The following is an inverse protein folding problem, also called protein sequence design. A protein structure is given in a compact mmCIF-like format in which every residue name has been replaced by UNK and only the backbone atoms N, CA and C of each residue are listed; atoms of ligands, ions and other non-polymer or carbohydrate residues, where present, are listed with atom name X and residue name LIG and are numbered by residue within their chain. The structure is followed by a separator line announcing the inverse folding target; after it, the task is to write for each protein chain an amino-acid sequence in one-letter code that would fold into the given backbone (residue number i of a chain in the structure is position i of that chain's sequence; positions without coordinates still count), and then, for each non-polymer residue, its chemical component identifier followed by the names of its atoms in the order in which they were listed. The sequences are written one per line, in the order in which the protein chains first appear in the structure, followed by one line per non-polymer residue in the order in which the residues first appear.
data_IF_907972778639
#
_entry.id   IF_907972778639
#
_cell.length_a   1.000
_cell.length_b   1.000
_cell.length_c   1.000
_cell.angle_alpha   90.00
_cell.angle_beta   90.00
_cell.angle_gamma   90.00
#
_symmetry.space_group_name_H-M   'P 1'
#
loop_
_entity.id
_entity.type
_entity.pdbx_description
1 polymer ?
#
# COMPACT_ATOMS: atom_id res chain seq x y z
N UNK A 1 1.22 -31.39 -17.52
CA UNK A 1 1.96 -30.28 -17.90
C UNK A 1 1.15 -28.71 -16.86
N UNK A 2 1.38 -28.62 -15.33
CA UNK A 2 0.02 -27.74 -14.80
C UNK A 2 1.30 -26.64 -15.23
N UNK A 3 1.20 -25.55 -16.53
CA UNK A 3 1.62 -24.06 -16.67
C UNK A 3 1.14 -23.53 -15.37
N UNK A 4 2.15 -22.99 -14.31
CA UNK A 4 2.01 -22.23 -13.95
C UNK A 4 1.74 -20.80 -14.27
N UNK A 5 0.10 -20.70 -15.02
CA UNK A 5 -0.09 -18.98 -15.09
C UNK A 5 -0.58 -18.42 -13.97
N UNK A 6 0.46 -17.78 -14.17
CA UNK A 6 -0.13 -16.10 -12.90
C UNK A 6 -0.96 -15.64 -12.98
N UNK A 7 -2.54 -15.85 -12.32
CA UNK A 7 -3.62 -15.05 -12.35
C UNK A 7 -4.02 -14.32 -11.89
N UNK A 8 -4.21 -12.98 -12.03
CA UNK A 8 -4.00 -11.53 -11.44
C UNK A 8 -5.76 -12.13 -10.79
N UNK A 9 -5.32 -11.89 -9.25
CA UNK A 9 -6.58 -11.56 -8.24
C UNK A 9 -6.79 -10.22 -7.44
N UNK A 10 -8.23 -10.30 -7.69
CA UNK A 10 -8.23 -8.87 -7.22
C UNK A 10 -8.17 -9.47 -5.49
N UNK A 11 -8.19 -8.62 -4.43
CA UNK A 11 -7.92 -8.38 -2.85
C UNK A 11 -8.71 -7.62 -2.30
N UNK A 12 -9.84 -8.01 -1.59
CA UNK A 12 -10.85 -7.45 -0.51
C UNK A 12 -9.97 -7.14 0.56
N UNK A 13 -10.66 -6.01 1.10
CA UNK A 13 -10.41 -5.77 2.41
C UNK A 13 -11.65 -4.77 3.56
N UNK A 14 -12.33 -5.60 4.52
CA UNK A 14 -12.88 -5.15 5.09
C UNK A 14 -12.61 -3.98 6.24
N UNK A 15 -10.88 -4.34 6.25
CA UNK A 15 -10.98 -3.44 7.53
C UNK A 15 -10.05 -2.20 6.72
N UNK A 16 -10.13 -1.45 5.57
CA UNK A 16 -9.94 -0.09 4.92
C UNK A 16 -10.85 0.55 4.46
N UNK A 17 -10.77 1.20 3.69
CA UNK A 17 -11.95 2.07 3.24
C UNK A 17 -12.06 1.10 1.68
N UNK A 18 -13.26 1.08 1.25
CA UNK A 18 -13.73 0.54 -0.30
C UNK A 18 -13.31 1.49 -1.46
N UNK A 19 -12.89 0.57 -2.40
CA UNK A 19 -13.04 1.62 -3.22
C UNK A 19 -13.42 2.51 -3.76
N UNK A 20 -13.71 3.70 -4.25
CA UNK A 20 -14.12 4.70 -4.66
C UNK A 20 -14.52 4.78 -6.06
N UNK A 21 -13.92 3.71 -6.84
CA UNK A 21 -14.25 3.86 -8.23
C UNK A 21 -13.96 2.36 -8.83
N UNK A 22 -13.81 2.78 -10.01
CA UNK A 22 -13.88 1.01 -10.67
C UNK A 22 -12.18 0.85 -10.85
N UNK A 23 -11.54 0.39 -9.61
CA UNK A 23 -10.50 -0.42 -9.21
C UNK A 23 -10.61 -1.42 -8.02
N UNK A 24 -9.78 -2.12 -7.99
CA UNK A 24 -9.52 -2.90 -6.50
C UNK A 24 -8.67 -2.42 -5.58
N UNK A 25 -8.82 -2.34 -4.38
CA UNK A 25 -7.93 -1.77 -3.13
C UNK A 25 -6.61 -2.47 -3.29
N UNK A 26 -6.62 -3.80 -3.80
CA UNK A 26 -4.99 -4.31 -3.61
C UNK A 26 -5.51 -5.69 -4.89
N UNK A 27 -4.16 -6.02 -5.86
CA UNK A 27 -4.02 -6.95 -6.41
C UNK A 27 -3.03 -8.07 -6.66
N UNK A 28 -3.36 -9.34 -6.06
CA UNK A 28 -2.14 -10.51 -6.08
C UNK A 28 -2.07 -10.37 -7.91
N UNK A 29 -0.48 -11.32 -8.11
CA UNK A 29 -0.23 -11.57 -9.05
C UNK A 29 0.96 -12.84 -8.86
N UNK A 30 1.15 -14.01 -8.74
CA UNK A 30 2.12 -14.49 -8.84
C UNK A 30 2.75 -14.08 -7.26
N UNK A 31 4.08 -13.70 -7.08
CA UNK A 31 4.92 -13.35 -5.71
C UNK A 31 4.42 -12.19 -5.75
N UNK A 32 3.83 -11.05 -6.16
CA UNK A 32 3.79 -9.94 -6.31
C UNK A 32 2.27 -9.53 -5.93
N UNK A 33 2.12 -8.60 -5.13
CA UNK A 33 1.12 -7.58 -4.64
C UNK A 33 0.96 -6.11 -4.89
N UNK A 34 0.35 -5.61 -5.61
CA UNK A 34 0.20 -4.37 -5.70
C UNK A 34 -0.94 -3.49 -5.06
N UNK A 35 -0.50 -2.65 -3.97
CA UNK A 35 -1.64 -2.17 -2.92
C UNK A 35 -2.00 -0.59 -3.62
N UNK A 36 -3.30 -0.19 -3.89
CA UNK A 36 -3.54 0.56 -4.95
C UNK A 36 -3.14 1.88 -3.41
N UNK A 37 -3.07 3.09 -4.38
CA UNK A 37 -2.93 4.49 -3.19
C UNK A 37 -3.92 5.04 -2.50
N UNK A 38 -3.49 4.83 -1.20
CA UNK A 38 -4.13 4.51 0.21
C UNK A 38 -3.96 6.11 0.47
N UNK A 39 -5.39 6.93 0.70
CA UNK A 39 -5.25 8.14 1.35
C UNK A 39 -5.62 8.28 3.10
N UNK A 40 -5.59 9.10 3.64
CA UNK A 40 -5.81 9.27 4.63
C UNK A 40 -7.27 9.15 5.05
N UNK A 41 -8.17 8.55 4.51
CA UNK A 41 -9.62 8.32 4.98
C UNK A 41 -9.60 7.37 6.20
N UNK A 42 -11.09 7.13 7.05
CA UNK A 42 -11.47 7.41 8.19
C UNK A 42 -12.21 5.91 7.23
N UNK A 43 -12.66 4.26 7.52
CA UNK A 43 -13.19 3.76 6.92
C UNK A 43 -14.45 3.76 7.19
N UNK A 44 -14.77 4.31 8.19
CA UNK A 44 -16.67 4.42 8.79
C UNK A 44 -16.89 5.15 8.35
N UNK A 45 -16.42 6.37 8.40
CA UNK A 45 -17.42 7.87 7.76
C UNK A 45 -17.10 8.14 6.46
N UNK A 46 -15.79 7.38 5.59
CA UNK A 46 -15.07 7.84 4.26
C UNK A 46 -14.91 8.95 3.90
N UNK A 47 -14.32 9.57 5.36
CA UNK A 47 -13.72 11.19 4.95
C UNK A 47 -12.23 11.29 5.65
N UNK A 48 -11.45 11.82 5.03
CA UNK A 48 -10.26 12.40 5.45
C UNK A 48 -10.11 12.69 7.03
N UNK A 49 -9.47 12.18 7.44
CA UNK A 49 -8.56 12.56 8.79
C UNK A 49 -8.57 13.94 9.48
N UNK A 50 -8.83 14.33 10.44
CA UNK A 50 -8.51 15.87 10.59
C UNK A 50 -6.79 15.77 11.36
N UNK A 51 -6.29 16.90 11.23
CA UNK A 51 -4.66 16.48 12.37
C UNK A 51 -3.77 17.12 10.69
N UNK A 52 -4.00 17.26 9.74
CA UNK A 52 -3.08 17.52 8.69
C UNK A 52 -1.97 16.61 8.11
N UNK A 53 -1.04 16.66 8.00
CA UNK A 53 -0.06 16.11 7.16
C UNK A 53 0.39 14.90 7.50
N UNK A 54 0.64 14.93 9.23
CA UNK A 54 1.10 13.32 10.18
C UNK A 54 -0.02 12.45 9.93
N UNK A 55 -1.56 13.06 10.19
CA UNK A 55 -2.28 12.35 10.44
C UNK A 55 -3.07 11.51 9.13
N UNK A 56 -3.06 12.33 8.38
CA UNK A 56 -3.52 11.31 7.04
C UNK A 56 -2.19 10.77 6.37
N UNK A 57 -1.06 11.21 6.94
CA UNK A 57 0.11 9.78 6.67
C UNK A 57 -0.02 8.56 7.16
N UNK A 58 -0.25 8.95 8.92
CA UNK A 58 -0.58 7.91 9.61
C UNK A 58 -1.74 6.72 8.86
N UNK A 59 -2.94 7.55 8.55
CA UNK A 59 -3.75 6.91 8.34
C UNK A 59 -3.93 5.98 6.94
N UNK A 60 -3.11 6.59 6.31
CA UNK A 60 -2.78 6.22 4.46
C UNK A 60 -2.09 5.02 4.68
N UNK A 61 -1.24 4.55 5.47
CA UNK A 61 0.08 4.10 6.50
C UNK A 61 -1.41 2.39 7.35
N UNK A 62 -1.84 3.31 8.06
CA UNK A 62 -2.71 1.87 8.37
C UNK A 62 -3.71 1.26 7.57
N UNK A 63 -4.56 2.50 6.11
CA UNK A 63 -4.91 1.37 5.49
C UNK A 63 -4.64 0.31 4.79
N UNK A 64 -3.28 1.25 4.57
CA UNK A 64 -2.24 0.22 3.22
C UNK A 64 -1.86 -1.36 4.48
N UNK A 65 -1.52 -1.24 5.83
CA UNK A 65 -1.35 -2.30 6.79
C UNK A 65 -2.51 -3.59 6.61
N UNK A 66 -3.35 -3.14 6.87
CA UNK A 66 -4.72 -3.46 6.85
C UNK A 66 -5.13 -4.37 5.64
N UNK A 67 -5.31 -3.56 4.17
CA UNK A 67 -4.94 -4.11 3.20
C UNK A 67 -4.05 -5.64 2.86
N UNK A 68 -2.73 -5.41 3.45
CA UNK A 68 -1.56 -6.07 3.64
C UNK A 68 -1.81 -7.13 4.29
N UNK A 69 -2.49 -7.22 5.24
CA UNK A 69 -2.72 -7.91 6.67
C UNK A 69 -3.70 -8.85 5.86
N UNK A 70 -5.06 -8.42 5.38
CA UNK A 70 -6.35 -9.36 4.91
C UNK A 70 -5.38 -9.82 3.49
N UNK A 71 -4.46 -9.81 2.99
CA UNK A 71 -3.47 -10.65 2.06
C UNK A 71 -2.38 -11.94 2.76
N UNK A 72 -2.41 -11.52 3.98
CA UNK A 72 -1.70 -12.30 4.92
C UNK A 72 -0.26 -12.31 4.56
N UNK A 73 0.35 -10.62 4.64
CA UNK A 73 1.44 -9.64 5.05
C UNK A 73 1.83 -8.99 5.57
N UNK A 74 2.66 -8.15 5.87
CA UNK A 74 2.72 -7.37 6.61
C UNK A 74 3.58 -6.10 6.18
N UNK A 75 3.73 -4.65 7.22
CA UNK A 75 4.49 -3.90 6.20
C UNK A 75 6.06 -4.45 5.72
N UNK A 76 6.36 -5.63 6.77
CA UNK A 76 8.16 -5.76 5.71
C UNK A 76 8.19 -6.39 5.16
N UNK A 77 6.70 -6.85 3.95
CA UNK A 77 6.89 -7.60 3.21
C UNK A 77 6.84 -6.03 1.83
N UNK A 78 6.52 -5.19 2.05
CA UNK A 78 6.78 -4.02 1.10
C UNK A 78 8.07 -4.08 1.07
N UNK A 79 8.37 -3.98 -0.74
CA UNK A 79 9.80 -3.60 -1.37
C UNK A 79 9.61 -2.21 -2.06
N UNK A 80 8.35 -1.38 -2.14
CA UNK A 80 8.87 -0.31 -2.84
C UNK A 80 7.29 0.56 -2.77
N UNK A 81 7.74 1.91 -2.23
CA UNK A 81 6.26 2.51 -2.01
C UNK A 81 6.34 3.77 -3.05
N UNK A 82 5.43 4.59 -3.58
CA UNK A 82 5.42 5.95 -3.84
C UNK A 82 4.40 6.40 -2.91
N UNK A 83 4.60 7.88 -3.09
CA UNK A 83 4.37 8.90 -1.80
C UNK A 83 4.20 9.75 -2.70
N UNK A 84 3.08 10.16 -3.18
CA UNK A 84 2.10 11.79 -3.53
C UNK A 84 1.77 12.80 -2.78
N UNK A 85 2.64 14.04 -2.90
CA UNK A 85 1.89 14.72 -1.61
C UNK A 85 1.82 16.68 -2.49
N UNK A 86 0.44 16.75 -2.00
CA UNK A 86 0.21 18.34 -2.51
C UNK A 86 1.44 19.21 -2.29
N UNK A 87 2.21 19.25 -0.87
CA UNK A 87 3.59 19.85 -0.78
C UNK A 87 4.75 19.41 -0.20
N UNK A 88 5.42 19.64 -1.10
CA UNK A 88 7.03 19.41 -0.20
C UNK A 88 7.54 19.59 0.70
N UNK A 89 7.01 21.02 0.71
CA UNK A 89 7.29 21.58 2.59
C UNK A 89 7.05 20.70 3.13
N UNK A 90 6.26 19.74 3.73
CA UNK A 90 5.87 18.73 4.40
C UNK A 90 6.23 17.72 4.68
N UNK A 91 7.36 17.40 4.04
CA UNK A 91 7.88 15.73 3.39
C UNK A 91 8.62 15.85 5.07
N UNK A 92 9.62 16.71 5.61
CA UNK A 92 9.66 16.27 7.26
C UNK A 92 8.63 15.54 8.00
N UNK A 93 7.29 15.88 7.82
CA UNK A 93 6.47 15.58 8.66
C UNK A 93 6.02 14.63 8.19
N UNK A 94 5.73 14.11 7.22
CA UNK A 94 5.15 13.01 6.52
C UNK A 94 6.79 11.92 6.38
N UNK A 95 8.05 11.72 6.57
CA UNK A 95 8.76 11.55 6.88
C UNK A 95 8.86 11.00 8.23
N UNK A 96 8.35 11.66 9.37
CA UNK A 96 8.27 11.47 10.82
C UNK A 96 7.38 9.92 11.23
N UNK A 97 6.10 10.19 9.91
CA UNK A 97 4.91 9.51 10.42
C UNK A 97 5.76 7.80 9.75
N UNK A 98 6.19 8.32 8.58
CA UNK A 98 6.75 7.29 7.42
C UNK A 98 7.75 6.18 8.64
N UNK A 99 8.44 6.70 9.06
CA UNK A 99 9.71 6.05 10.09
C UNK A 99 8.77 4.86 11.19
N UNK A 100 7.59 5.57 11.52
CA UNK A 100 7.02 4.52 12.00
C UNK A 100 6.61 3.25 11.87
N UNK A 101 6.44 2.99 10.38
CA UNK A 101 5.73 2.02 9.79
C UNK A 101 6.93 1.33 9.33
N UNK A 102 7.80 1.77 8.70
CA UNK A 102 9.12 1.68 8.12
C UNK A 102 10.53 1.50 8.79
N UNK A 103 10.86 0.56 10.00
CA UNK A 103 11.83 0.65 10.70
C UNK A 103 13.26 0.19 10.29
N UNK A 104 13.15 -1.05 9.63
CA UNK A 104 14.52 -1.84 9.25
C UNK A 104 14.18 -1.95 7.77
N UNK A 105 15.10 -2.28 6.48
CA UNK A 105 15.02 -3.63 5.88
C UNK A 105 13.88 -2.27 4.65
N UNK A 106 14.07 -0.96 4.71
CA UNK A 106 13.31 -0.28 4.28
C UNK A 106 12.81 -0.41 2.72
N UNK A 107 11.73 -0.14 2.18
CA UNK A 107 11.32 -0.46 0.61
C UNK A 107 12.00 0.41 -0.45
N UNK A 108 12.47 0.01 -1.57
CA UNK A 108 12.48 1.57 -2.31
C UNK A 108 11.63 2.53 -2.02
N UNK A 109 11.76 3.88 -2.26
CA UNK A 109 10.40 5.20 -2.26
C UNK A 109 10.96 6.02 -3.49
N UNK A 110 9.80 6.60 -3.95
CA UNK A 110 9.74 7.50 -4.99
C UNK A 110 8.74 8.77 -3.63
N UNK A 111 9.25 10.02 -3.27
CA UNK A 111 7.99 10.97 -3.07
C UNK A 111 8.42 12.44 -3.93
N UNK A 112 6.95 12.29 -4.32
CA UNK A 112 6.65 13.75 -5.46
C UNK A 112 5.43 14.30 -5.23
N UNK A 113 5.52 15.75 -5.63
CA UNK A 113 4.53 16.56 -5.35
C UNK A 113 3.71 16.46 -6.59
N UNK A 114 2.54 16.47 -6.52
CA UNK A 114 1.25 16.63 -7.54
C UNK A 114 0.34 17.91 -7.91
N UNK A 115 -0.29 17.97 -8.48
CA UNK A 115 -0.84 19.14 -8.48
C UNK A 115 -2.59 18.95 -7.46
N UNK A 116 -2.81 18.17 -7.67
CA UNK A 116 -3.99 17.27 -6.27
C UNK A 116 -4.59 15.74 -6.31
N UNK A 117 -5.55 15.60 -5.40
CA UNK A 117 -5.21 13.94 -5.06
C UNK A 117 -6.64 14.14 -4.66
N UNK A 118 -7.21 12.69 -4.70
CA UNK A 118 -9.02 12.39 -4.82
C UNK A 118 -9.24 13.17 -3.19
N UNK A 119 -10.68 13.45 -3.41
CA UNK A 119 -11.16 13.94 -1.62
C UNK A 119 -10.12 15.10 -1.36
N UNK A 120 -9.50 15.17 -2.04
CA UNK A 120 -8.81 16.71 -1.17
C UNK A 120 -7.90 16.41 -0.46
N UNK A 121 -7.31 14.64 -0.61
CA UNK A 121 -5.90 14.66 0.17
C UNK A 121 -4.83 15.02 -0.12
N UNK A 122 -4.25 15.08 1.06
CA UNK A 122 -2.50 16.04 1.12
C UNK A 122 -1.59 14.93 0.83
N UNK A 123 -2.27 13.60 0.94
CA UNK A 123 -1.37 12.72 0.77
C UNK A 123 -1.73 11.60 0.36
N UNK A 124 -1.35 10.55 -0.86
CA UNK A 124 -1.50 9.50 -1.10
C UNK A 124 -0.37 8.68 -1.25
N UNK A 125 -0.51 7.53 -0.81
CA UNK A 125 0.60 6.11 -0.49
C UNK A 125 0.41 4.96 -1.62
N UNK A 126 1.17 4.20 -2.37
CA UNK A 126 0.81 3.04 -2.91
C UNK A 126 2.12 2.53 -2.43
N UNK A 127 1.58 1.41 -2.63
CA UNK A 127 2.87 -0.22 -2.40
C UNK A 127 3.15 -1.07 -3.34
N UNK A 128 4.29 -1.85 -3.64
CA UNK A 128 4.49 -3.28 -4.07
C UNK A 128 4.74 -3.85 -3.04
N UNK A 129 4.56 -5.19 -2.57
CA UNK A 129 4.61 -6.17 -1.95
C UNK A 129 5.02 -7.57 -2.19
N UNK A 130 5.85 -8.45 -1.36
CA UNK A 130 6.09 -9.96 -2.08
C UNK A 130 5.90 -10.86 -1.20
N UNK A 131 5.39 -11.69 -1.64
CA UNK A 131 4.51 -12.76 -0.83
C UNK A 131 6.07 -13.52 -0.45
N UNK A 132 6.20 -14.13 0.91
CA UNK A 132 7.17 -14.70 1.05
C UNK A 132 7.03 -16.45 0.16
N UNK A 133 8.34 -16.90 -0.23
CA UNK A 133 8.24 -18.09 -0.75
C UNK A 133 8.03 -19.07 0.11
N UNK A 134 6.92 -19.49 0.20
CA UNK A 134 6.59 -21.09 0.57
C UNK A 134 7.66 -21.96 0.00
N UNK A 135 7.89 -22.65 1.09
CA UNK A 135 9.60 -23.35 0.79
C UNK A 135 8.86 -24.50 0.15
N UNK A 136 7.60 -24.96 -0.22
CA UNK A 136 7.18 -26.18 -0.08
C UNK A 136 7.05 -26.24 -2.16
N UNK A 137 7.30 -25.25 -3.01
CA UNK A 137 7.34 -25.26 -4.24
C UNK A 137 9.04 -25.48 -4.94
N UNK A 138 9.77 -26.21 -4.41
CA UNK A 138 11.30 -26.62 -4.98
C UNK A 138 11.20 -27.52 -5.78
N UNK A 139 10.43 -27.81 -6.29
CA UNK A 139 10.13 -29.17 -7.13
C UNK A 139 9.57 -28.54 -8.79
N UNK A 140 10.07 -27.30 -9.11
CA UNK A 140 9.44 -26.73 -10.42
C UNK A 140 10.79 -25.98 -11.35
N UNK A 141 11.72 -26.08 -10.78
CA UNK A 141 12.69 -25.76 -11.90
C UNK A 141 13.28 -26.94 -12.47
N UNK A 142 13.51 -26.97 -13.87
CA UNK A 142 14.95 -27.64 -14.44
C UNK A 142 14.42 -29.23 -14.92
N UNK A 143 14.08 -28.92 -16.35
CA UNK A 143 14.48 -29.90 -17.51
C UNK A 143 13.81 -29.10 -18.96
#
# INVERSE_FOLDING_TARGET
MSCCCTKKEAISCENAPAAIGPYSVAVSTGSLIFVSGQLGLDKATGNLVAGGIQAQTRKALENMQAILESAGLSMEDVVKTTVFMLDMGQFADMNSIYAEFFTKDFPARSAIQVAGLPKNGIVEIESVAVKPHDHQDENCCCN
#
